data_IF_363137011517
#
_entry.id   IF_363137011517
#
_cell.length_a   1.000
_cell.length_b   1.000
_cell.length_c   1.000
_cell.angle_alpha   90.00
_cell.angle_beta   90.00
_cell.angle_gamma   90.00
#
_symmetry.space_group_name_H-M   'P 1'
#
loop_
_entity.id
_entity.type
_entity.pdbx_description
1 polymer ?
#
# COMPACT_ATOMS: atom_id res chain seq x y z
N UNK A 1 -57.46 38.12 21.20
CA UNK A 1 -57.67 36.90 21.32
C UNK A 1 -56.79 35.83 20.16
N UNK A 2 -55.64 35.27 21.05
CA UNK A 2 -54.84 34.41 20.55
C UNK A 2 -54.36 33.63 21.07
N UNK A 3 -54.82 32.47 22.01
CA UNK A 3 -54.26 32.02 22.65
C UNK A 3 -53.54 30.95 22.97
N UNK A 4 -51.62 31.27 23.57
CA UNK A 4 -50.57 30.22 23.29
C UNK A 4 -50.79 28.87 24.22
N UNK A 5 -50.92 27.76 23.27
CA UNK A 5 -50.55 26.63 24.13
C UNK A 5 -49.13 25.64 24.12
N UNK A 6 -48.69 25.96 24.98
CA UNK A 6 -47.49 25.46 25.18
C UNK A 6 -47.95 23.96 26.27
N UNK A 7 -47.40 22.64 25.35
CA UNK A 7 -47.54 21.50 26.09
C UNK A 7 -46.21 21.74 27.17
N UNK A 8 -46.39 21.52 28.23
CA UNK A 8 -45.46 20.74 29.37
C UNK A 8 -45.40 19.49 29.55
N UNK A 9 -44.66 18.47 28.93
CA UNK A 9 -44.18 17.44 29.30
C UNK A 9 -42.70 17.52 29.41
N UNK A 10 -42.39 17.10 30.95
CA UNK A 10 -41.59 16.82 31.34
C UNK A 10 -41.89 15.49 31.84
N UNK A 11 -41.42 14.45 31.33
CA UNK A 11 -40.97 13.09 32.09
C UNK A 11 -39.71 12.35 31.79
N UNK A 12 -38.91 12.57 32.80
CA UNK A 12 -37.46 11.93 32.76
C UNK A 12 -37.33 10.59 32.81
N UNK A 13 -36.45 10.36 31.61
CA UNK A 13 -35.83 8.75 31.77
C UNK A 13 -34.47 8.50 31.81
N UNK A 14 -34.60 8.16 33.14
CA UNK A 14 -33.22 7.76 33.97
C UNK A 14 -32.27 7.07 32.86
N UNK A 15 -30.43 7.40 32.97
CA UNK A 15 -28.90 6.96 33.05
C UNK A 15 -29.64 5.27 32.68
N UNK A 16 -28.55 5.51 31.28
CA UNK A 16 -28.20 4.39 30.72
C UNK A 16 -26.70 4.75 30.33
N UNK A 17 -26.18 4.03 30.84
CA UNK A 17 -24.55 3.66 30.38
C UNK A 17 -23.33 4.37 29.99
N UNK A 18 -22.82 4.69 31.07
CA UNK A 18 -21.38 4.93 31.22
C UNK A 18 -20.87 3.50 29.97
N UNK A 19 -20.32 4.03 29.14
CA UNK A 19 -19.67 2.64 28.42
C UNK A 19 -19.32 2.91 26.67
N UNK A 20 -18.50 4.13 26.54
CA UNK A 20 -17.64 4.20 24.95
C UNK A 20 -16.47 4.76 25.00
N UNK A 21 -15.94 4.57 26.11
CA UNK A 21 -14.65 5.01 25.95
C UNK A 21 -13.49 3.71 25.56
N UNK A 22 -13.79 2.63 25.66
CA UNK A 22 -13.25 1.24 25.38
C UNK A 22 -13.01 1.09 23.61
N UNK A 23 -13.34 1.54 22.58
CA UNK A 23 -13.52 1.19 21.38
C UNK A 23 -12.61 1.61 20.36
N UNK A 24 -11.77 2.72 20.98
CA UNK A 24 -10.27 3.54 20.59
C UNK A 24 -8.70 3.46 21.08
N UNK A 25 -8.99 1.98 21.31
CA UNK A 25 -7.41 1.53 21.05
C UNK A 25 -6.88 1.38 20.00
N UNK A 26 -5.95 2.35 19.68
CA UNK A 26 -5.75 2.17 18.43
C UNK A 26 -4.68 0.43 18.38
N UNK A 27 -5.35 -0.38 17.52
CA UNK A 27 -4.65 -1.93 16.99
C UNK A 27 -3.08 -1.29 16.86
N UNK A 28 -2.18 -1.54 17.69
CA UNK A 28 -0.59 -1.21 17.57
C UNK A 28 -0.16 -1.95 16.04
N UNK A 29 0.03 -1.33 15.14
CA UNK A 29 0.70 -2.08 14.41
C UNK A 29 1.68 -2.01 14.60
N UNK A 30 2.38 -3.50 14.69
CA UNK A 30 3.45 -4.36 15.42
C UNK A 30 4.79 -3.52 14.67
N UNK A 31 5.52 -2.80 16.12
CA UNK A 31 6.87 -2.46 15.05
C UNK A 31 7.65 -3.21 14.19
N UNK A 32 7.86 -2.67 12.91
CA UNK A 32 8.79 -3.24 12.40
C UNK A 32 9.81 -3.65 13.19
N UNK A 33 10.31 -4.87 13.08
CA UNK A 33 11.99 -5.34 13.33
C UNK A 33 12.77 -4.46 13.56
N UNK A 34 13.70 -4.16 14.13
CA UNK A 34 14.55 -2.99 14.35
C UNK A 34 15.90 -3.68 12.97
N UNK A 35 15.85 -2.52 12.84
CA UNK A 35 17.28 -2.42 11.42
C UNK A 35 18.23 -3.34 11.68
N UNK A 36 17.82 -4.87 11.27
CA UNK A 36 19.69 -5.83 11.12
C UNK A 36 19.84 -5.26 10.07
N UNK A 37 21.30 -5.93 10.44
CA UNK A 37 22.75 -5.39 9.47
C UNK A 37 22.29 -5.64 8.06
N UNK A 38 22.70 -4.94 7.22
CA UNK A 38 22.40 -4.53 5.72
C UNK A 38 21.76 -5.62 5.33
N UNK A 39 20.74 -5.99 5.05
CA UNK A 39 19.47 -7.31 4.73
C UNK A 39 19.88 -6.72 3.64
N UNK A 40 20.18 -8.11 2.58
CA UNK A 40 20.40 -8.09 1.44
C UNK A 40 19.47 -9.13 0.69
N UNK A 41 18.90 -8.98 -0.55
CA UNK A 41 18.32 -10.12 -1.19
C UNK A 41 19.38 -10.84 -2.27
N UNK A 42 19.53 -12.31 -1.89
CA UNK A 42 20.13 -13.30 -2.21
C UNK A 42 19.75 -13.44 -3.76
N UNK A 43 20.11 -14.36 -4.52
CA UNK A 43 20.11 -14.53 -6.28
C UNK A 43 19.01 -15.67 -6.02
N UNK A 44 17.99 -16.18 -4.97
CA UNK A 44 17.12 -16.77 -5.31
C UNK A 44 15.68 -15.94 -4.33
N UNK A 45 15.58 -14.72 -4.38
CA UNK A 45 15.09 -13.49 -4.36
C UNK A 45 14.18 -13.54 -2.89
N UNK A 46 14.83 -14.22 -1.85
CA UNK A 46 15.05 -14.66 -0.26
C UNK A 46 16.18 -13.38 0.18
N UNK A 47 15.28 -12.57 1.07
CA UNK A 47 16.18 -11.61 1.67
C UNK A 47 16.53 -12.35 3.40
N UNK A 48 18.10 -12.27 3.48
CA UNK A 48 19.02 -12.46 4.66
C UNK A 48 18.11 -12.44 5.82
N UNK A 49 17.79 -11.64 6.37
CA UNK A 49 16.95 -10.99 7.29
C UNK A 49 15.77 -9.98 7.09
N UNK A 50 15.08 -10.06 7.88
CA UNK A 50 13.86 -9.20 7.59
C UNK A 50 12.60 -9.74 7.05
N UNK A 51 11.98 -8.84 5.94
CA UNK A 51 11.02 -9.45 4.89
C UNK A 51 10.85 -8.39 4.11
N UNK A 52 10.97 -8.57 2.84
CA UNK A 52 10.74 -7.67 1.48
C UNK A 52 9.81 -7.19 1.34
N UNK A 53 9.62 -5.97 1.66
CA UNK A 53 8.49 -4.92 1.58
C UNK A 53 8.61 -3.93 1.05
N UNK A 54 6.99 -3.87 -0.22
CA UNK A 54 6.99 -2.51 -1.00
C UNK A 54 5.48 -3.24 -1.81
N UNK A 55 5.06 -2.18 -2.82
CA UNK A 55 3.90 -2.44 -3.47
C UNK A 55 3.52 -1.44 -4.73
N UNK A 56 2.61 -1.60 -5.91
CA UNK A 56 2.24 -1.80 -6.78
C UNK A 56 2.17 0.03 -6.55
N UNK A 57 2.85 0.81 -6.37
CA UNK A 57 2.07 2.17 -5.78
C UNK A 57 1.81 2.82 -7.21
N UNK A 58 0.84 3.50 -6.88
CA UNK A 58 0.28 3.99 -8.40
C UNK A 58 -0.03 2.79 -9.64
N UNK A 59 -0.60 1.79 -9.49
CA UNK A 59 -0.33 0.49 -10.29
C UNK A 59 -1.53 0.58 -11.40
N UNK A 60 -2.73 1.50 -10.90
CA UNK A 60 -3.91 1.48 -11.41
C UNK A 60 -4.19 3.09 -11.74
N UNK A 61 -3.37 3.77 -11.56
CA UNK A 61 -3.66 5.52 -12.04
C UNK A 61 -2.54 5.78 -13.47
N UNK A 62 -2.75 6.71 -13.53
CA UNK A 62 -2.25 7.11 -14.93
C UNK A 62 -0.93 7.83 -14.58
N UNK A 63 -0.16 7.88 -12.63
CA UNK A 63 1.00 8.54 -12.48
C UNK A 63 2.34 7.92 -12.96
N UNK A 64 3.00 8.23 -12.74
CA UNK A 64 4.44 7.43 -12.85
C UNK A 64 4.76 7.02 -11.87
N UNK A 65 5.27 5.93 -12.07
CA UNK A 65 5.41 5.06 -10.95
C UNK A 65 6.39 4.88 -9.70
N UNK A 66 7.04 5.58 -10.54
CA UNK A 66 8.64 5.74 -9.54
C UNK A 66 8.16 7.59 -8.50
N UNK A 67 7.56 8.05 -9.26
CA UNK A 67 6.99 9.02 -8.37
C UNK A 67 5.94 8.91 -7.07
N UNK A 68 4.58 7.68 -7.95
CA UNK A 68 3.92 7.29 -6.78
C UNK A 68 4.85 6.35 -5.73
N UNK A 69 5.61 5.67 -6.33
CA UNK A 69 6.25 4.75 -5.00
C UNK A 69 7.05 5.61 -4.14
N UNK A 70 7.66 6.62 -4.72
CA UNK A 70 8.42 7.69 -3.45
C UNK A 70 7.47 8.71 -3.01
N UNK A 71 6.14 8.86 -3.17
CA UNK A 71 5.21 9.88 -2.14
C UNK A 71 4.41 8.53 -1.03
N UNK A 72 4.07 7.18 -1.54
CA UNK A 72 4.02 6.11 -0.62
C UNK A 72 4.88 5.89 0.28
N UNK A 73 6.41 5.77 -0.22
CA UNK A 73 7.25 5.65 1.26
C UNK A 73 7.19 6.68 2.17
N UNK A 74 7.29 8.02 1.57
CA UNK A 74 6.98 9.34 2.51
C UNK A 74 5.86 9.02 3.76
N UNK A 75 4.94 8.79 3.22
CA UNK A 75 3.65 8.74 3.63
C UNK A 75 3.84 7.06 4.55
N UNK A 76 4.45 6.48 3.94
CA UNK A 76 4.12 5.00 4.72
C UNK A 76 5.24 4.98 6.09
N UNK A 77 6.26 5.87 5.45
CA UNK A 77 7.68 6.11 6.89
C UNK A 77 8.75 4.99 6.51
N UNK A 78 8.66 4.60 5.40
CA UNK A 78 9.71 3.40 5.22
C UNK A 78 10.03 2.95 3.54
N UNK A 79 11.03 3.27 3.36
CA UNK A 79 11.87 2.57 1.61
C UNK A 79 11.23 1.31 1.34
N UNK A 80 10.90 1.08 0.49
CA UNK A 80 10.63 0.38 -0.43
C UNK A 80 11.89 -1.12 -0.59
N UNK A 81 11.50 -2.28 -0.57
CA UNK A 81 12.63 -2.88 -1.17
C UNK A 81 12.21 -3.90 -2.22
N UNK A 82 11.15 -3.91 -2.28
CA UNK A 82 10.15 -4.20 -3.48
C UNK A 82 10.06 -3.09 -4.77
N UNK A 83 10.06 -2.35 -6.02
CA UNK A 83 9.22 -2.11 -6.45
C UNK A 83 8.74 -2.50 -7.41
N UNK A 84 7.35 -2.70 -7.17
CA UNK A 84 6.52 -3.55 -7.87
C UNK A 84 5.83 -2.44 -9.23
N UNK A 85 5.97 -3.10 -10.52
CA UNK A 85 5.43 -2.27 -11.76
C UNK A 85 4.24 -3.28 -12.47
N UNK A 86 3.73 -2.87 -13.50
CA UNK A 86 2.97 -4.04 -14.36
C UNK A 86 3.07 -3.65 -15.37
N UNK A 87 3.41 -4.88 -16.51
CA UNK A 87 3.58 -4.42 -17.84
C UNK A 87 2.54 -5.60 -19.01
N UNK A 88 2.08 -5.49 -19.63
CA UNK A 88 0.94 -6.28 -20.76
C UNK A 88 1.83 -6.35 -22.18
N UNK A 89 1.64 -7.52 -22.40
CA UNK A 89 1.72 -7.92 -24.32
C UNK A 89 3.28 -7.98 -24.61
N UNK A 90 3.24 -6.61 -25.23
CA UNK A 90 5.18 -6.65 -26.17
C UNK A 90 5.58 -5.22 -25.76
N UNK A 91 4.76 -5.13 -24.59
CA UNK A 91 5.19 -3.76 -23.67
C UNK A 91 6.74 -3.81 -23.37
N UNK A 92 7.92 -3.07 -23.51
CA UNK A 92 9.31 -3.28 -23.16
C UNK A 92 9.25 -2.76 -21.82
N UNK A 93 9.94 -3.75 -20.84
CA UNK A 93 10.65 -3.48 -19.75
C UNK A 93 12.01 -4.80 -19.76
N UNK A 94 12.69 -3.35 -18.49
CA UNK A 94 12.70 -2.87 -17.95
C UNK A 94 12.73 -1.26 -18.27
N UNK A 95 11.83 -0.65 -18.40
CA UNK A 95 11.84 0.58 -18.48
C UNK A 95 12.38 1.55 -18.34
N UNK A 96 13.69 2.99 -18.30
CA UNK A 96 14.85 3.63 -18.00
C UNK A 96 14.12 3.56 -16.16
N UNK A 97 13.10 4.23 -16.25
CA UNK A 97 12.86 4.86 -14.48
C UNK A 97 12.82 3.34 -13.75
N UNK A 98 12.31 2.15 -14.29
CA UNK A 98 12.58 0.92 -13.97
C UNK A 98 14.05 0.53 -13.22
N UNK A 99 14.89 0.79 -13.95
CA UNK A 99 16.17 0.47 -13.97
C UNK A 99 17.09 1.62 -13.01
N UNK A 100 16.51 2.90 -13.29
CA UNK A 100 17.18 4.03 -12.52
C UNK A 100 16.72 3.71 -11.01
N UNK A 101 15.28 2.86 -10.51
CA UNK A 101 15.11 2.92 -9.16
C UNK A 101 15.79 1.23 -9.06
N UNK A 102 16.19 0.57 -9.81
CA UNK A 102 16.65 -0.65 -9.20
C UNK A 102 17.77 -0.54 -8.90
N UNK A 103 18.70 0.55 -9.56
CA UNK A 103 20.08 0.82 -9.39
C UNK A 103 20.70 1.89 -8.56
N UNK A 104 19.85 2.40 -7.91
CA UNK A 104 19.86 3.30 -6.61
C UNK A 104 20.37 2.84 -5.84
N UNK A 105 21.41 3.22 -5.38
CA UNK A 105 22.51 2.46 -3.98
C UNK A 105 22.17 3.18 -3.11
N UNK A 106 21.63 4.09 -2.53
CA UNK A 106 21.22 4.78 -1.62
C UNK A 106 19.69 3.85 -1.04
N UNK A 107 19.36 3.37 -1.75
CA UNK A 107 17.21 2.55 -1.92
C UNK A 107 17.76 1.26 -2.52
N UNK A 108 18.72 0.41 -1.93
CA UNK A 108 18.45 -0.85 -2.83
C UNK A 108 16.68 -1.60 -2.79
N UNK A 109 16.83 -2.03 -4.33
CA UNK A 109 15.46 -2.85 -4.46
C UNK A 109 15.02 -3.76 -5.53
N UNK A 110 14.37 -4.46 -5.14
CA UNK A 110 14.17 -5.50 -6.44
C UNK A 110 12.91 -4.85 -7.55
N UNK A 111 13.11 -5.32 -8.45
CA UNK A 111 12.16 -5.22 -9.66
C UNK A 111 11.42 -6.25 -9.75
N UNK A 112 10.28 -6.16 -8.84
CA UNK A 112 8.80 -7.25 -9.48
C UNK A 112 8.21 -6.63 -10.56
N UNK A 113 8.19 -7.09 -11.96
CA UNK A 113 7.43 -6.80 -12.60
C UNK A 113 6.29 -7.91 -13.28
N UNK A 114 5.05 -7.85 -12.85
CA UNK A 114 3.72 -8.47 -13.26
C UNK A 114 3.50 -8.40 -14.33
N UNK A 115 4.29 -9.43 -15.47
CA UNK A 115 3.94 -9.43 -16.95
C UNK A 115 2.18 -10.11 -17.00
N UNK A 116 1.04 -9.66 -17.80
CA UNK A 116 0.19 -9.71 -18.63
C UNK A 116 0.43 -10.15 -19.91
N UNK A 117 -0.88 -10.96 -20.33
CA UNK A 117 -1.11 -11.03 -22.03
C UNK A 117 -1.45 -10.10 -22.24
N UNK A 118 -1.37 -9.59 -23.85
CA UNK A 118 -1.92 -8.48 -24.56
C UNK A 118 -3.55 -8.60 -24.31
N UNK A 119 -4.33 -7.47 -24.45
CA UNK A 119 -5.71 -7.16 -24.47
C UNK A 119 -5.89 -7.86 -25.52
N UNK A 120 -7.39 -8.65 -25.59
CA UNK A 120 -7.60 -9.49 -26.54
C UNK A 120 -6.96 -10.46 -26.94
N UNK A 121 -6.17 -11.27 -26.34
CA UNK A 121 -5.46 -12.43 -26.35
C UNK A 121 -5.83 -13.20 -25.32
N UNK A 122 -5.22 -14.68 -25.45
CA UNK A 122 -5.79 -15.91 -24.40
C UNK A 122 -3.93 -15.88 -23.70
N UNK A 123 -4.63 -16.91 -22.76
CA UNK A 123 -3.53 -17.85 -22.53
C UNK A 123 -3.17 -18.84 -23.19
N UNK A 124 -4.56 -18.98 -23.90
CA UNK A 124 -4.38 -20.65 -25.31
C UNK A 124 -3.56 -19.62 -26.44
N UNK A 125 -3.13 -18.67 -26.59
CA UNK A 125 -2.44 -17.97 -27.68
C UNK A 125 -0.97 -18.14 -27.29
N UNK A 126 -0.64 -17.79 -26.08
CA UNK A 126 0.59 -18.29 -25.45
C UNK A 126 1.35 -19.34 -25.48
N UNK A 127 0.00 -20.66 -24.99
CA UNK A 127 0.40 -21.50 -24.70
C UNK A 127 1.12 -22.42 -26.17
N UNK A 128 1.00 -21.65 -27.47
CA UNK A 128 1.07 -22.41 -28.76
C UNK A 128 2.12 -22.27 -29.31
#
# INVERSE_FOLDING_TARGET
>A
MRRAKLPILATALTAVLAGTAALVAPTAASAAPAAAKTCTTGDNLVPTCGVLWGGAAGGFTSAPRDKALKEWEQTSGRTASIFHTYHKGNEPFPTKAEIAMTNDPAHPRVLMANWKIAYGSSWADVAK
#
